data_IF_744383201452
#
_entry.id   IF_744383201452
#
_cell.length_a   1.000
_cell.length_b   1.000
_cell.length_c   1.000
_cell.angle_alpha   90.00
_cell.angle_beta   90.00
_cell.angle_gamma   90.00
#
_symmetry.space_group_name_H-M   'P 1'
#
loop_
_entity.id
_entity.type
_entity.pdbx_description
1 polymer ?
#
# COMPACT_ATOMS: atom_id res chain seq x y z
N UNK A 1 -12.49 -25.64 -47.70
CA UNK A 1 -10.83 -24.68 -47.81
C UNK A 1 -11.63 -24.02 -46.59
N UNK A 2 -10.94 -23.69 -45.71
CA UNK A 2 -11.36 -22.94 -44.41
C UNK A 2 -10.29 -22.14 -44.10
N UNK A 3 -10.49 -20.89 -44.23
CA UNK A 3 -9.18 -19.90 -43.78
C UNK A 3 -10.01 -19.36 -42.60
N UNK A 4 -8.59 -19.69 -41.73
CA UNK A 4 -8.13 -19.50 -40.34
C UNK A 4 -8.04 -17.59 -40.15
N UNK A 5 -8.48 -16.76 -39.51
CA UNK A 5 -8.30 -16.04 -39.42
C UNK A 5 -7.53 -15.67 -37.60
N UNK A 6 -6.66 -15.39 -37.40
CA UNK A 6 -5.90 -15.21 -36.52
C UNK A 6 -6.25 -13.93 -36.27
N UNK A 7 -7.06 -13.91 -34.76
CA UNK A 7 -7.27 -12.76 -33.65
C UNK A 7 -6.05 -12.18 -33.26
N UNK A 8 -5.18 -11.20 -34.01
CA UNK A 8 -4.64 -10.35 -33.21
C UNK A 8 -5.41 -9.77 -31.84
N UNK A 9 -5.15 -9.84 -30.86
CA UNK A 9 -5.58 -9.04 -30.11
C UNK A 9 -3.89 -8.29 -29.51
N UNK A 10 -4.15 -6.98 -30.03
CA UNK A 10 -2.96 -5.88 -30.12
C UNK A 10 -3.84 -5.38 -28.43
N UNK A 11 -3.00 -5.70 -27.18
CA UNK A 11 -3.12 -4.94 -26.06
C UNK A 11 -2.99 -3.62 -26.35
N UNK A 12 -4.13 -2.61 -26.04
CA UNK A 12 -3.70 -1.04 -26.02
C UNK A 12 -2.53 -0.96 -25.48
N UNK A 13 -1.24 0.14 -25.86
CA UNK A 13 -0.29 0.29 -25.81
C UNK A 13 -0.47 1.11 -24.13
N UNK A 14 -1.11 1.42 -23.82
CA UNK A 14 -1.70 1.64 -22.38
C UNK A 14 -1.33 0.77 -21.30
N UNK A 15 -2.32 0.14 -21.84
CA UNK A 15 -2.48 -1.68 -21.28
C UNK A 15 -0.95 -2.14 -20.39
N UNK A 16 -0.09 -2.22 -21.80
CA UNK A 16 1.23 -2.80 -21.51
C UNK A 16 2.29 -1.59 -20.54
N UNK A 17 1.74 0.26 -20.94
CA UNK A 17 2.52 0.81 -19.89
C UNK A 17 2.58 0.51 -18.86
N UNK A 18 1.10 0.05 -18.12
CA UNK A 18 0.24 -0.16 -16.80
C UNK A 18 0.88 -1.44 -16.12
N UNK A 19 1.14 -2.33 -17.36
CA UNK A 19 1.91 -3.25 -16.60
C UNK A 19 3.06 -3.38 -16.32
N UNK A 20 4.25 -2.54 -17.30
CA UNK A 20 5.26 -2.15 -16.97
C UNK A 20 5.88 -1.34 -15.88
N UNK A 21 4.77 -0.35 -15.83
CA UNK A 21 5.32 0.16 -14.50
C UNK A 21 4.31 -0.52 -13.30
N UNK A 22 3.52 -1.57 -13.39
CA UNK A 22 3.27 -2.35 -11.77
C UNK A 22 4.62 -3.22 -12.00
N UNK A 23 5.32 -3.66 -13.14
CA UNK A 23 6.90 -4.85 -13.14
C UNK A 23 7.61 -4.00 -12.77
N UNK A 24 7.63 -2.84 -12.88
CA UNK A 24 9.02 -1.95 -12.08
C UNK A 24 8.82 -1.26 -10.97
N UNK A 25 7.60 -1.74 -10.23
CA UNK A 25 6.74 -1.41 -8.73
C UNK A 25 7.74 -2.59 -7.94
N UNK A 26 7.32 -3.61 -8.58
CA UNK A 26 7.41 -5.10 -7.71
C UNK A 26 9.07 -5.04 -7.19
N UNK A 27 10.10 -5.30 -8.17
CA UNK A 27 11.29 -5.45 -7.48
C UNK A 27 11.95 -4.25 -6.35
N UNK A 28 11.79 -3.03 -6.80
CA UNK A 28 12.12 -1.74 -6.38
C UNK A 28 11.52 -1.78 -4.98
N UNK A 29 10.59 -2.38 -4.36
CA UNK A 29 9.59 -2.43 -3.36
C UNK A 29 10.06 -3.54 -2.42
N UNK A 30 10.53 -5.30 -2.81
CA UNK A 30 11.16 -5.95 -2.67
C UNK A 30 12.20 -5.35 -1.86
N UNK A 31 13.05 -4.86 -3.11
CA UNK A 31 14.57 -4.60 -1.86
C UNK A 31 14.19 -3.09 -1.49
N UNK A 32 13.50 -2.01 -0.72
CA UNK A 32 13.45 -1.39 -0.01
C UNK A 32 12.65 -2.09 1.32
N UNK A 33 11.40 -3.09 0.77
CA UNK A 33 10.85 -4.15 1.96
C UNK A 33 12.52 -4.78 2.92
N UNK A 34 12.83 -5.65 2.05
CA UNK A 34 14.30 -6.24 3.34
C UNK A 34 14.96 -5.15 3.90
N UNK A 35 15.20 -4.00 3.43
CA UNK A 35 15.91 -3.14 3.90
C UNK A 35 15.34 -2.56 5.03
N UNK A 36 14.19 -1.98 5.00
CA UNK A 36 12.85 -2.00 6.12
C UNK A 36 13.02 -2.89 7.40
N UNK A 37 13.35 -4.24 7.08
CA UNK A 37 12.91 -5.07 7.52
C UNK A 37 14.43 -5.51 8.75
N UNK A 38 15.71 -5.18 8.07
CA UNK A 38 16.53 -5.01 8.37
C UNK A 38 17.20 -3.98 9.44
N UNK A 39 16.52 -3.02 9.19
CA UNK A 39 16.84 -1.40 9.95
C UNK A 39 15.65 -1.72 11.36
N UNK A 40 14.66 -2.37 11.04
CA UNK A 40 13.81 -2.53 12.23
C UNK A 40 14.78 -3.34 13.22
N UNK A 41 14.99 -4.27 12.79
CA UNK A 41 15.71 -5.41 13.71
C UNK A 41 16.82 -4.86 14.22
N UNK A 42 17.58 -3.70 13.23
CA UNK A 42 18.85 -3.37 14.29
C UNK A 42 18.04 -2.30 15.03
N UNK A 43 17.35 -1.23 15.00
CA UNK A 43 16.94 -0.43 15.70
C UNK A 43 16.32 -1.21 17.07
N UNK A 44 15.34 -1.93 16.84
CA UNK A 44 15.27 -2.96 18.18
C UNK A 44 16.03 -3.26 18.73
N UNK A 45 17.58 -3.06 18.69
CA UNK A 45 18.63 -3.65 19.21
C UNK A 45 19.38 -2.45 19.96
N UNK A 46 19.00 -1.40 18.90
CA UNK A 46 20.08 -0.37 19.50
C UNK A 46 19.25 1.13 20.12
N UNK A 47 17.84 0.90 20.30
CA UNK A 47 17.34 1.51 21.24
C UNK A 47 16.73 0.96 22.15
N UNK A 48 17.10 1.76 23.71
CA UNK A 48 16.62 0.83 24.86
C UNK A 48 15.07 0.98 24.91
N UNK A 49 14.84 -0.83 25.14
CA UNK A 49 13.63 -0.71 25.36
C UNK A 49 12.10 0.26 26.14
N UNK A 50 13.12 0.97 27.16
CA UNK A 50 11.49 2.06 27.49
C UNK A 50 11.28 3.10 26.43
N UNK A 51 12.52 3.71 25.75
CA UNK A 51 11.93 4.55 25.17
C UNK A 51 11.51 4.32 23.68
N UNK A 52 11.88 2.79 23.01
CA UNK A 52 11.39 2.16 21.91
C UNK A 52 9.91 1.77 22.24
N UNK A 53 9.46 2.10 23.63
CA UNK A 53 7.86 1.26 23.63
C UNK A 53 6.76 2.71 23.40
N UNK A 54 7.40 3.88 24.12
CA UNK A 54 6.99 4.94 24.44
C UNK A 54 7.11 5.65 22.39
N UNK A 55 7.60 5.33 22.34
CA UNK A 55 8.02 5.60 20.70
C UNK A 55 7.12 4.81 20.24
N UNK A 56 7.11 3.84 19.99
CA UNK A 56 5.96 2.89 19.51
C UNK A 56 4.25 3.03 19.67
N UNK A 57 4.08 2.84 20.71
CA UNK A 57 2.78 3.40 21.66
C UNK A 57 2.42 4.59 21.17
N UNK A 58 3.22 5.71 21.03
CA UNK A 58 2.96 7.26 20.30
C UNK A 58 2.74 7.06 18.83
N UNK A 59 3.54 6.78 18.57
CA UNK A 59 3.73 6.79 16.00
C UNK A 59 2.75 5.26 16.03
N UNK A 60 2.26 4.49 16.60
CA UNK A 60 1.11 3.68 16.75
C UNK A 60 -0.25 4.62 16.99
N UNK A 61 -0.32 5.51 17.51
CA UNK A 61 -1.33 6.49 17.24
C UNK A 61 -1.56 6.68 16.34
N UNK A 62 -0.72 7.35 15.86
CA UNK A 62 -0.81 8.71 14.84
C UNK A 62 -2.31 7.69 13.65
N UNK A 63 -2.93 9.12 12.93
CA UNK A 63 -3.35 8.83 11.79
C UNK A 63 -2.82 8.04 10.80
N UNK A 64 -3.06 7.56 9.91
CA UNK A 64 -2.69 6.72 8.58
C UNK A 64 -2.48 7.79 7.38
N UNK A 65 -2.88 9.20 7.93
CA UNK A 65 -2.77 10.40 7.59
C UNK A 65 -1.72 11.29 7.32
N UNK A 66 -0.95 10.77 8.43
CA UNK A 66 -0.18 11.79 9.29
C UNK A 66 1.00 11.77 8.58
N UNK A 67 1.35 13.16 7.95
CA UNK A 67 2.44 13.18 7.72
C UNK A 67 4.00 13.40 7.93
N UNK A 68 5.04 13.85 7.33
CA UNK A 68 6.84 13.40 8.09
C UNK A 68 6.02 14.60 9.48
N UNK A 69 6.04 15.80 9.50
CA UNK A 69 6.41 17.09 9.85
C UNK A 69 5.62 16.64 11.26
N UNK A 70 4.45 16.27 11.09
CA UNK A 70 3.37 15.63 12.24
C UNK A 70 4.25 14.50 13.06
N UNK A 71 4.51 13.76 12.32
CA UNK A 71 5.27 12.59 12.71
C UNK A 71 6.90 13.18 13.81
N UNK A 72 7.42 14.23 13.43
CA UNK A 72 8.56 15.01 13.74
C UNK A 72 8.06 15.17 14.82
N UNK A 73 7.01 16.29 15.05
CA UNK A 73 6.82 17.10 15.83
C UNK A 73 6.34 16.43 17.43
N UNK A 74 5.47 14.95 17.28
CA UNK A 74 5.17 14.04 18.08
C UNK A 74 6.85 13.60 19.14
N UNK A 75 7.75 12.82 18.21
CA UNK A 75 8.88 12.85 18.47
C UNK A 75 9.52 13.64 19.38
N UNK A 76 9.62 15.26 19.14
CA UNK A 76 10.28 16.29 19.46
C UNK A 76 9.11 16.44 21.39
N UNK A 77 8.64 15.94 21.41
CA UNK A 77 7.70 15.87 22.60
C UNK A 77 7.69 15.09 23.10
N UNK A 78 8.22 13.85 23.17
CA UNK A 78 8.92 12.85 23.69
C UNK A 78 9.44 12.86 24.62
N UNK A 79 10.80 13.54 24.15
CA UNK A 79 12.44 14.01 25.10
C UNK A 79 13.07 12.38 25.44
N UNK A 80 12.82 11.77 24.19
CA UNK A 80 13.72 10.31 24.61
C UNK A 80 15.11 10.42 24.72
N UNK A 81 15.91 11.63 24.94
CA UNK A 81 17.40 11.81 25.13
C UNK A 81 18.24 10.65 24.66
N UNK A 82 17.72 10.45 23.02
CA UNK A 82 18.41 9.45 22.13
C UNK A 82 18.44 10.48 21.10
N UNK A 83 19.74 9.71 20.26
CA UNK A 83 19.99 10.45 18.94
C UNK A 83 18.74 10.68 17.82
N UNK A 84 18.41 11.73 17.40
CA UNK A 84 17.37 12.04 16.69
C UNK A 84 16.86 11.55 15.45
N UNK A 85 18.12 10.37 14.79
CA UNK A 85 18.22 10.13 13.31
C UNK A 85 17.57 8.58 13.31
N UNK A 86 17.85 7.90 14.32
CA UNK A 86 17.48 6.38 14.82
C UNK A 86 16.07 6.20 15.40
N UNK A 87 15.75 7.27 15.98
CA UNK A 87 14.13 7.16 16.38
C UNK A 87 13.68 7.75 15.26
N UNK A 88 13.66 8.58 14.82
CA UNK A 88 13.32 9.07 13.33
C UNK A 88 12.76 7.98 12.16
N UNK A 89 14.09 7.82 11.87
CA UNK A 89 14.16 6.77 11.27
C UNK A 89 13.22 5.43 11.49
N UNK A 90 13.37 4.79 13.36
CA UNK A 90 12.25 3.63 13.19
C UNK A 90 11.00 3.98 13.23
N UNK A 91 10.69 5.16 14.38
CA UNK A 91 9.20 5.87 13.87
C UNK A 91 8.61 5.63 12.62
N UNK A 92 9.38 6.29 11.37
CA UNK A 92 9.45 6.44 10.24
C UNK A 92 8.76 4.75 9.19
N UNK A 93 9.58 3.75 9.89
CA UNK A 93 9.73 2.24 9.61
C UNK A 93 8.38 2.02 10.13
N UNK A 94 7.84 2.15 11.31
CA UNK A 94 6.85 1.83 12.05
C UNK A 94 5.52 2.14 11.03
N UNK A 95 5.48 3.47 11.06
CA UNK A 95 4.58 4.49 10.41
C UNK A 95 4.23 3.67 9.30
N UNK A 96 5.23 3.72 8.46
CA UNK A 96 5.32 3.57 6.92
C UNK A 96 4.64 1.82 6.41
N UNK A 97 4.92 0.91 7.84
CA UNK A 97 4.56 -0.28 7.57
C UNK A 97 2.93 -0.97 7.96
N UNK A 98 2.90 0.53 8.85
CA UNK A 98 0.95 0.64 9.09
C UNK A 98 0.11 1.10 7.52
N UNK A 99 0.98 2.57 6.36
CA UNK A 99 0.10 2.41 5.42
C UNK A 99 0.12 1.24 4.88
N UNK A 100 1.40 0.55 4.48
CA UNK A 100 1.40 -0.48 3.68
C UNK A 100 0.47 -1.56 3.46
N UNK A 101 0.46 -1.73 5.29
CA UNK A 101 -0.45 -2.87 5.49
C UNK A 101 -1.81 -2.34 5.26
N UNK A 102 -2.48 -1.25 5.38
CA UNK A 102 -3.63 -0.87 5.00
C UNK A 102 -3.82 -0.89 3.52
N UNK A 103 -2.36 -0.04 2.60
CA UNK A 103 -2.25 -0.43 1.40
C UNK A 103 -3.22 -1.61 0.45
N UNK A 104 -2.52 -3.02 1.15
CA UNK A 104 -2.42 -3.96 0.57
C UNK A 104 -4.00 -4.17 0.58
N UNK A 105 -4.54 -4.15 1.72
CA UNK A 105 -6.27 -4.39 2.57
C UNK A 105 -7.37 -3.66 1.23
N UNK A 106 -6.71 -2.41 1.29
CA UNK A 106 -7.17 -1.53 0.67
C UNK A 106 -7.84 -2.26 -1.26
N UNK A 107 -6.22 -2.64 -1.18
CA UNK A 107 -6.16 -3.48 -2.89
C UNK A 107 -6.92 -4.77 -2.96
N UNK A 108 -6.16 -5.40 -1.77
CA UNK A 108 -7.80 -6.67 -1.74
C UNK A 108 -9.14 -7.07 -1.68
N UNK A 109 -9.54 -5.48 -1.46
CA UNK A 109 -10.88 -5.29 -1.15
C UNK A 109 -11.62 -4.40 -2.78
N UNK A 110 -10.22 -3.82 -3.30
CA UNK A 110 -11.19 -3.14 -4.38
C UNK A 110 -11.11 -4.52 -5.41
N UNK A 111 -10.23 -5.61 -5.59
CA UNK A 111 -10.01 -6.60 -5.93
C UNK A 111 -11.27 -7.66 -6.39
N UNK A 112 -11.72 -7.82 -4.76
CA UNK A 112 -13.12 -8.84 -4.72
C UNK A 112 -14.20 -7.66 -4.76
N UNK A 113 -14.29 -6.70 -4.42
CA UNK A 113 -15.05 -5.44 -5.40
C UNK A 113 -15.53 -5.41 -6.80
N UNK A 114 -14.21 -5.64 -7.16
CA UNK A 114 -14.18 -5.82 -9.62
C UNK A 114 -14.81 -7.25 -9.50
N UNK A 115 -14.28 -8.30 -8.64
CA UNK A 115 -14.93 -9.79 -8.81
C UNK A 115 -16.61 -9.49 -8.61
N UNK A 116 -16.89 -8.99 -7.62
CA UNK A 116 -18.31 -8.87 -7.20
C UNK A 116 -19.28 -8.25 -8.39
N UNK A 117 -18.43 -7.39 -9.27
CA UNK A 117 -19.05 -6.83 -10.20
C UNK A 117 -19.01 -7.50 -11.30
N UNK A 118 -18.13 -8.69 -11.87
CA UNK A 118 -18.01 -9.35 -12.60
C UNK A 118 -18.91 -10.44 -13.07
N UNK A 119 -19.35 -11.02 -11.33
CA UNK A 119 -20.24 -11.96 -11.01
C UNK A 119 -22.04 -11.49 -11.48
N UNK A 120 -21.68 -9.90 -10.77
CA UNK A 120 -23.06 -9.28 -10.98
C UNK A 120 -23.83 -9.34 -12.71
N UNK A 121 -22.59 -8.96 -13.52
CA UNK A 121 -22.83 -8.67 -14.77
C UNK A 121 -23.14 -10.01 -15.57
N UNK A 122 -22.19 -11.10 -15.04
CA UNK A 122 -22.78 -12.19 -16.11
C UNK A 122 -23.89 -12.91 -15.22
N UNK A 123 -24.39 -12.30 -14.18
CA UNK A 123 -25.70 -12.78 -13.91
C UNK A 123 -27.01 -11.79 -14.31
N UNK A 124 -27.00 -10.42 -14.71
CA UNK A 124 -27.84 -9.41 -15.57
C UNK A 124 -27.67 -10.36 -16.85
N UNK A 125 -26.48 -10.49 -17.56
CA UNK A 125 -26.51 -11.35 -19.29
C UNK A 125 -27.52 -12.08 -18.75
N UNK A 126 -27.05 -13.53 -18.22
CA UNK A 126 -28.16 -14.77 -18.15
C UNK A 126 -28.78 -14.37 -18.24
N UNK A 127 -29.49 -13.27 -17.21
CA UNK A 127 -31.45 -13.04 -16.82
C UNK A 127 -31.64 -12.50 -18.24
N UNK A 128 -30.56 -11.43 -18.89
CA UNK A 128 -31.22 -10.88 -20.19
C UNK A 128 -31.47 -11.70 -21.32
N UNK A 129 -30.67 -12.79 -21.33
CA UNK A 129 -30.87 -13.55 -21.89
C UNK A 129 -32.17 -14.36 -22.16
N UNK A 130 -32.22 -15.08 -20.57
CA UNK A 130 -33.24 -15.79 -20.41
C UNK A 130 -34.56 -14.99 -20.66
N UNK A 131 -34.49 -13.40 -20.31
CA UNK A 131 -35.81 -12.92 -19.97
C UNK A 131 -36.79 -12.77 -21.10
N UNK A 132 -36.54 -13.41 -22.19
CA UNK A 132 -36.81 -13.25 -23.86
C UNK A 132 -37.70 -14.81 -23.59
N UNK A 133 -37.59 -15.80 -23.19
CA UNK A 133 -38.13 -16.82 -22.74
C UNK A 133 -39.10 -17.14 -21.83
N UNK A 134 -39.23 -16.32 -20.77
CA UNK A 134 -40.16 -16.48 -19.93
C UNK A 134 -41.45 -15.78 -20.13
N UNK A 135 -42.03 -16.80 -19.63
CA UNK A 135 -43.68 -16.45 -20.06
C UNK A 135 -44.68 -14.66 -19.53
N UNK A 136 -45.42 -13.78 -20.16
CA UNK A 136 -45.74 -12.82 -20.10
C UNK A 136 -46.44 -12.81 -19.15
N UNK A 137 -47.30 -13.71 -18.59
CA UNK A 137 -48.52 -13.93 -17.05
C UNK A 137 -48.41 -13.03 -16.37
N UNK A 138 -49.30 -11.78 -16.41
CA UNK A 138 -49.41 -10.75 -15.56
C UNK A 138 -49.50 -10.68 -14.40
N UNK A 139 -49.29 -11.90 -13.46
CA UNK A 139 -49.26 -12.00 -12.38
C UNK A 139 -48.59 -11.71 -11.32
N UNK A 140 -48.69 -10.72 -10.31
CA UNK A 140 -47.60 -9.68 -9.57
C UNK A 140 -46.48 -11.17 -9.18
N UNK A 141 -45.39 -10.28 -9.22
CA UNK A 141 -44.35 -10.82 -8.68
C UNK A 141 -44.56 -11.72 -7.40
N UNK A 142 -43.98 -13.05 -6.94
CA UNK A 142 -43.96 -13.57 -5.97
C UNK A 142 -42.42 -13.41 -5.30
N UNK A 143 -41.47 -12.96 -5.77
CA UNK A 143 -40.35 -12.86 -5.10
C UNK A 143 -40.54 -11.72 -4.18
N UNK A 144 -40.07 -11.69 -2.78
CA UNK A 144 -39.69 -10.31 -1.76
C UNK A 144 -38.06 -10.46 -2.27
N UNK A 145 -37.57 -9.67 -3.15
CA UNK A 145 -36.28 -8.58 -2.80
C UNK A 145 -36.32 -7.85 -1.67
N UNK A 146 -35.29 -8.14 -0.81
CA UNK A 146 -35.02 -7.17 0.57
C UNK A 146 -34.88 -5.67 -0.41
N UNK A 147 -35.60 -4.64 0.25
CA UNK A 147 -35.14 -3.37 -0.10
C UNK A 147 -33.49 -3.16 0.40
N UNK A 148 -33.01 -2.38 -0.46
CA UNK A 148 -31.29 -2.00 -0.53
C UNK A 148 -30.72 -1.83 1.04
N UNK A 149 -30.81 -2.61 1.83
CA UNK A 149 -30.17 -2.48 2.94
C UNK A 149 -29.06 -3.79 3.35
N UNK A 150 -28.05 -3.16 2.72
CA UNK A 150 -26.17 -3.79 2.74
C UNK A 150 -26.53 -4.46 4.39
N UNK A 151 -25.87 -5.92 4.45
CA UNK A 151 -26.13 -6.04 5.57
C UNK A 151 -24.26 -6.28 5.94
N UNK A 152 -24.01 -5.48 7.23
CA UNK A 152 -22.71 -5.27 7.67
C UNK A 152 -22.23 -6.40 8.78
N UNK A 153 -21.25 -7.24 8.22
CA UNK A 153 -21.10 -7.89 8.13
C UNK A 153 -19.40 -7.68 9.35
N UNK A 154 -19.06 -8.84 10.34
CA UNK A 154 -17.97 -8.48 10.89
C UNK A 154 -16.87 -9.70 9.65
N UNK A 155 -15.76 -8.81 8.92
CA UNK A 155 -14.57 -9.32 8.37
C UNK A 155 -13.92 -10.35 9.45
N UNK A 156 -14.01 -11.59 9.46
CA UNK A 156 -13.05 -12.32 10.46
C UNK A 156 -11.88 -12.38 10.53
N UNK A 157 -11.34 -11.79 9.30
CA UNK A 157 -9.55 -11.86 9.26
C UNK A 157 -9.18 -10.31 9.81
N UNK A 158 -9.75 -9.27 9.65
CA UNK A 158 -9.61 -8.03 9.61
C UNK A 158 -10.32 -7.07 11.10
N UNK A 159 -10.99 -7.72 11.56
CA UNK A 159 -11.92 -7.20 13.06
C UNK A 159 -12.95 -6.10 11.99
N UNK A 160 -12.59 -5.75 11.02
CA UNK A 160 -13.87 -4.57 10.39
C UNK A 160 -15.06 -5.10 9.91
N UNK A 161 -15.78 -4.18 9.59
CA UNK A 161 -16.71 -4.35 9.50
C UNK A 161 -17.13 -4.16 7.78
N UNK A 162 -17.85 -5.26 6.93
CA UNK A 162 -17.70 -5.29 5.08
C UNK A 162 -19.12 -5.18 4.71
N UNK A 163 -20.01 -4.47 4.25
CA UNK A 163 -20.70 -4.05 3.56
C UNK A 163 -21.06 -5.51 2.61
N UNK A 164 -21.85 -6.47 3.00
CA UNK A 164 -22.23 -7.59 1.64
C UNK A 164 -23.39 -7.53 1.05
N UNK A 165 -23.50 -7.08 -0.12
CA UNK A 165 -24.16 -7.29 -1.27
C UNK A 165 -25.65 -8.48 -0.74
N UNK A 166 -27.01 -8.04 -0.81
CA UNK A 166 -27.73 -9.14 -1.17
C UNK A 166 -27.22 -10.30 -1.82
N UNK A 167 -28.10 -11.27 -1.68
CA UNK A 167 -28.15 -12.61 -1.81
C UNK A 167 -29.16 -12.86 -3.31
N UNK A 168 -28.70 -12.76 -4.42
CA UNK A 168 -29.82 -12.73 -5.47
C UNK A 168 -30.11 -14.00 -5.84
N UNK A 169 -31.38 -14.31 -5.92
CA UNK A 169 -31.36 -16.05 -6.80
C UNK A 169 -31.17 -16.16 -7.62
N UNK A 170 -30.68 -17.61 -7.66
CA UNK A 170 -30.28 -18.37 -9.30
C UNK A 170 -31.64 -17.61 -10.01
N UNK A 171 -31.09 -18.05 -11.27
CA UNK A 171 -32.04 -18.51 -12.21
C UNK A 171 -33.14 -19.30 -12.42
N UNK A 172 -34.47 -19.29 -12.47
CA UNK A 172 -34.90 -21.00 -13.09
C UNK A 172 -36.02 -20.61 -14.15
N UNK A 173 -35.92 -21.30 -14.83
CA UNK A 173 -37.02 -21.30 -16.67
C UNK A 173 -38.18 -21.39 -16.10
N UNK A 174 -39.02 -21.78 -14.76
CA UNK A 174 -39.99 -21.41 -13.86
C UNK A 174 -40.82 -20.09 -13.44
N UNK A 175 -39.43 -18.78 -13.69
CA UNK A 175 -39.92 -17.71 -13.23
C UNK A 175 -40.74 -17.05 -14.08
N UNK A 176 -41.63 -16.05 -13.24
CA UNK A 176 -42.54 -15.00 -13.90
C UNK A 176 -41.23 -14.28 -14.53
N UNK A 177 -41.85 -13.58 -15.67
CA UNK A 177 -41.29 -12.13 -16.20
C UNK A 177 -41.40 -11.11 -15.34
N UNK A 178 -42.11 -11.01 -14.16
CA UNK A 178 -41.93 -9.70 -13.12
C UNK A 178 -40.64 -10.13 -12.18
N UNK A 179 -40.60 -11.61 -11.78
CA UNK A 179 -39.82 -11.99 -10.64
C UNK A 179 -38.30 -11.72 -11.48
N UNK A 180 -37.92 -11.49 -12.48
CA UNK A 180 -36.71 -11.43 -13.35
C UNK A 180 -36.36 -10.24 -13.76
N UNK A 181 -38.01 -8.94 -13.42
CA UNK A 181 -37.53 -8.09 -13.80
C UNK A 181 -36.91 -7.60 -12.31
N UNK A 182 -37.55 -7.93 -11.44
CA UNK A 182 -37.02 -7.47 -9.90
C UNK A 182 -35.40 -7.81 -9.68
N UNK A 183 -34.97 -9.00 -9.87
CA UNK A 183 -33.68 -9.15 -9.94
C UNK A 183 -32.82 -8.60 -10.96
N UNK A 184 -33.03 -7.98 -11.97
CA UNK A 184 -32.53 -7.46 -12.56
C UNK A 184 -32.09 -5.93 -12.19
N UNK A 185 -33.14 -5.09 -11.66
CA UNK A 185 -33.31 -4.02 -10.97
C UNK A 185 -32.10 -4.26 -9.96
N UNK A 186 -32.67 -5.17 -8.86
CA UNK A 186 -32.10 -5.28 -7.95
C UNK A 186 -30.55 -5.18 -8.26
N UNK A 187 -29.85 -6.05 -9.50
CA UNK A 187 -28.43 -6.51 -9.81
C UNK A 187 -28.13 -5.00 -10.53
N UNK A 188 -29.22 -4.67 -11.09
CA UNK A 188 -28.66 -2.99 -11.76
C UNK A 188 -28.06 -1.70 -10.45
N UNK A 189 -29.18 -2.06 -9.45
CA UNK A 189 -29.13 -1.43 -7.78
C UNK A 189 -27.30 -1.83 -7.52
N UNK A 190 -27.45 -2.67 -7.59
CA UNK A 190 -26.07 -3.96 -6.39
C UNK A 190 -24.63 -3.11 -7.63
N UNK A 191 -24.62 -3.07 -8.57
CA UNK A 191 -23.41 -2.69 -9.63
C UNK A 191 -23.48 -0.94 -9.90
N UNK A 192 -24.23 -0.44 -9.63
CA UNK A 192 -24.13 1.31 -9.20
C UNK A 192 -23.28 1.41 -7.73
N UNK A 193 -23.84 0.97 -7.15
CA UNK A 193 -22.99 0.86 -5.34
C UNK A 193 -21.79 -0.01 -5.91
N UNK A 194 -21.46 -0.71 -5.79
CA UNK A 194 -20.46 -1.52 -6.53
C UNK A 194 -19.34 -0.45 -7.14
N UNK A 195 -19.75 0.26 -8.20
CA UNK A 195 -18.78 0.90 -8.87
C UNK A 195 -18.48 2.15 -8.30
N UNK A 196 -19.70 2.66 -7.57
CA UNK A 196 -19.12 3.63 -6.43
C UNK A 196 -18.24 3.78 -5.48
N UNK A 197 -18.50 2.59 -4.91
CA UNK A 197 -17.72 2.35 -3.94
C UNK A 197 -15.64 1.55 -4.28
N UNK A 198 -16.35 1.33 -5.85
CA UNK A 198 -15.04 0.82 -6.63
C UNK A 198 -13.62 2.38 -6.73
N UNK A 199 -14.52 3.61 -7.09
CA UNK A 199 -14.28 4.83 -7.50
C UNK A 199 -13.78 5.51 -5.83
N UNK A 200 -14.19 4.95 -4.61
CA UNK A 200 -14.21 5.43 -3.49
C UNK A 200 -12.87 4.85 -2.80
N UNK A 201 -12.58 3.59 -3.51
CA UNK A 201 -11.47 3.07 -3.02
C UNK A 201 -10.24 3.31 -3.70
N UNK A 202 -10.40 3.57 -4.96
CA UNK A 202 -9.30 3.75 -6.20
C UNK A 202 -8.62 5.08 -5.13
N UNK A 203 -10.14 6.33 -5.24
CA UNK A 203 -9.26 7.25 -4.56
C UNK A 203 -8.45 7.55 -2.82
N UNK A 204 -9.15 6.65 -2.26
CA UNK A 204 -8.24 6.37 -0.68
C UNK A 204 -6.95 5.30 -1.39
N UNK A 205 -6.70 4.85 -2.44
CA UNK A 205 -5.55 4.02 -2.29
C UNK A 205 -4.81 5.01 -2.78
N UNK A 206 -5.24 6.07 -4.02
CA UNK A 206 -4.30 6.77 -4.56
C UNK A 206 -3.60 8.21 -3.46
N UNK A 207 -4.82 8.61 -2.45
CA UNK A 207 -4.09 9.09 -1.10
C UNK A 207 -3.12 8.89 -0.35
N UNK A 208 -3.55 7.44 0.30
CA UNK A 208 -2.62 6.81 1.02
C UNK A 208 -1.34 6.19 0.11
N UNK A 209 -1.44 5.76 -1.11
CA UNK A 209 -0.26 5.56 -1.58
C UNK A 209 1.01 7.02 -1.75
N UNK A 210 -0.15 8.23 -2.10
CA UNK A 210 0.89 9.35 -2.21
C UNK A 210 1.55 9.63 -0.78
N UNK A 211 0.46 9.90 0.05
CA UNK A 211 0.72 10.18 1.74
C UNK A 211 2.00 9.27 1.86
N UNK A 212 2.42 8.29 1.68
CA UNK A 212 3.11 7.17 2.14
C UNK A 212 4.44 7.16 1.38
N UNK A 213 4.68 7.50 -0.13
CA UNK A 213 5.47 7.92 -1.07
C UNK A 213 6.63 8.76 -0.01
N UNK A 214 6.30 10.26 0.87
CA UNK A 214 7.46 10.57 0.97
C UNK A 214 7.95 9.53 2.60
N UNK A 215 7.48 9.22 3.02
CA UNK A 215 8.05 8.63 4.03
C UNK A 215 9.18 7.23 3.46
N UNK A 216 8.46 6.27 1.87
CA UNK A 216 9.35 5.89 1.22
C UNK A 216 10.76 6.35 1.16
N UNK A 217 10.74 8.06 0.80
CA UNK A 217 11.71 8.35 0.02
C UNK A 217 12.78 8.87 1.75
N UNK A 218 11.95 8.97 2.58
CA UNK A 218 12.57 9.34 3.84
C UNK A 218 13.26 8.08 4.42
N UNK A 219 12.65 6.99 4.54
CA UNK A 219 13.80 5.69 5.23
C UNK A 219 14.83 5.68 4.49
N UNK A 220 14.52 5.83 3.25
CA UNK A 220 16.25 5.64 1.96
C UNK A 220 17.01 6.97 2.97
N UNK A 221 16.78 7.67 2.14
CA UNK A 221 17.27 8.82 3.01
C UNK A 221 18.30 8.57 4.54
N UNK A 222 17.47 8.50 5.51
CA UNK A 222 17.76 8.35 6.73
C UNK A 222 18.54 7.21 7.07
N UNK A 223 18.29 6.19 6.50
CA UNK A 223 19.02 5.02 5.77
C UNK A 223 20.46 4.58 5.24
N UNK A 224 20.34 5.53 4.37
CA UNK A 224 22.18 5.75 4.17
C UNK A 224 22.77 6.74 4.37
N UNK A 225 22.60 7.50 4.87
CA UNK A 225 23.01 8.41 6.68
C UNK A 225 23.57 8.01 7.82
N UNK A 226 22.71 6.76 8.07
CA UNK A 226 23.34 5.99 9.34
C UNK A 226 24.09 4.79 9.20
N UNK A 227 24.76 4.64 10.07
CA UNK A 227 25.62 3.42 10.04
C UNK A 227 25.25 2.42 10.74
N UNK A 228 25.13 1.49 10.10
CA UNK A 228 24.44 -0.06 10.44
C UNK A 228 24.93 -0.64 11.41
N UNK A 229 26.37 -0.18 11.74
CA UNK A 229 26.78 -1.26 12.89
C UNK A 229 26.18 -0.20 14.49
N UNK A 230 26.58 0.92 14.12
CA UNK A 230 26.12 1.77 15.68
C UNK A 230 24.91 2.72 15.25
N UNK A 231 23.97 2.73 14.58
CA UNK A 231 22.72 3.37 13.93
C UNK A 231 22.85 4.70 14.40
N UNK A 232 24.47 5.16 14.52
CA UNK A 232 24.57 6.79 14.26
C UNK A 232 24.67 7.10 12.88
N UNK A 233 24.54 8.89 13.04
CA UNK A 233 25.23 9.25 11.32
C UNK A 233 26.84 8.72 11.72
N UNK A 234 26.70 8.31 10.15
CA UNK A 234 27.68 8.55 9.51
C UNK A 234 28.67 9.66 9.42
N UNK A 235 29.65 9.01 10.20
CA UNK A 235 31.22 10.50 10.54
C UNK A 235 31.37 10.14 9.43
N UNK A 236 31.39 11.50 8.20
CA UNK A 236 32.06 11.94 7.33
C UNK A 236 33.42 11.40 7.84
N UNK A 237 34.25 10.43 6.78
CA UNK A 237 35.46 10.09 7.03
C UNK A 237 36.11 11.68 6.05
N UNK A 238 36.15 12.82 7.13
CA UNK A 238 36.85 13.79 7.27
C UNK A 238 38.47 13.46 6.93
N UNK A 239 39.59 13.24 6.42
CA UNK A 239 40.41 13.00 6.39
C UNK A 239 41.26 13.65 7.63
N UNK A 240 41.16 14.08 8.82
CA UNK A 240 41.42 14.55 10.10
C UNK A 240 42.02 12.84 10.88
N UNK A 241 43.98 13.23 9.85
CA UNK A 241 44.56 12.38 10.46
C UNK A 241 44.65 13.32 12.18
N UNK A 242 44.49 12.48 12.66
CA UNK A 242 45.12 12.60 14.45
C UNK A 242 46.45 12.64 14.47
N UNK A 243 47.54 13.36 14.81
CA UNK A 243 48.62 13.37 14.95
C UNK A 243 49.66 13.88 13.45
N UNK A 244 49.29 15.53 13.02
CA UNK A 244 50.72 16.55 12.62
C UNK A 244 51.78 16.18 14.04
N UNK A 245 52.79 15.56 13.95
CA UNK A 245 53.29 15.21 14.52
C UNK A 245 54.51 16.34 13.61
N UNK A 246 54.47 17.76 14.30
CA UNK A 246 54.98 18.81 13.51
C UNK A 246 56.55 18.72 12.93
N UNK A 247 56.98 18.36 11.51
CA UNK A 247 57.62 17.28 11.02
C UNK A 247 58.94 18.36 12.00
N UNK A 248 60.40 17.54 12.27
CA UNK A 248 61.72 18.15 13.19
C UNK A 248 61.81 19.61 12.34
N UNK A 249 62.50 20.32 13.33
CA UNK A 249 63.39 21.32 12.27
C UNK A 249 64.77 21.15 11.89
N UNK A 250 64.38 21.73 10.60
CA UNK A 250 65.25 21.78 9.72
C UNK A 250 66.68 21.29 10.09
N UNK A 251 67.66 20.15 10.12
CA UNK A 251 68.85 20.42 10.36
C UNK A 251 69.64 21.17 9.52
N UNK A 252 70.47 22.48 10.08
CA UNK A 252 71.10 22.97 9.16
C UNK A 252 72.88 21.79 9.06
N UNK A 253 72.83 21.28 7.82
CA UNK A 253 73.78 20.18 7.23
C UNK A 253 75.09 21.30 6.83
N UNK A 254 76.05 21.04 7.30
CA UNK A 254 77.27 21.83 7.39
C UNK A 254 77.64 21.52 5.45
N UNK A 255 78.09 22.72 4.70
CA UNK A 255 78.56 22.60 3.70
C UNK A 255 79.84 21.57 3.74
N UNK A 256 79.70 20.77 2.43
CA UNK A 256 81.08 19.92 2.16
C UNK A 256 81.41 20.72 1.42
N UNK A 257 82.52 20.64 2.35
CA UNK A 257 83.75 21.94 1.47
C UNK A 257 84.29 21.12 0.30
N UNK A 258 84.22 21.09 -0.95
CA UNK A 258 84.75 20.79 -2.13
C UNK A 258 86.31 20.84 -2.33
N UNK A 259 87.11 19.84 -1.74
CA UNK A 259 88.44 19.98 -2.12
C UNK A 259 88.68 19.93 -3.73
N UNK A 260 89.78 20.19 -3.87
CA UNK A 260 90.15 19.74 -5.20
C UNK A 260 90.81 18.61 -5.88
#
# INVERSE_FOLDING_TARGET
MTKNKCIRKCLPSWALAIILVLSFLTPAQAIVQARVWDWLARLNRLIPAPELRLCQENVDSLPLTANLEEMRSLLNTLDLKLPEEPIELYATIRLLLRKDKELTLLSDNLEANQEGQKLLHNYKEELASNYATLDSNSNDSSLLIAVPDFEVVKNVNTDQYIEVLRPLPRFNQSWKKADAKLCLEAAQSDLEYLHDQEQQLKDKIKQLAANAKPFRQHVRTLSNQLDPATGLPKREKNNEFPNLILPPPPVDLPVLQKNR
#
